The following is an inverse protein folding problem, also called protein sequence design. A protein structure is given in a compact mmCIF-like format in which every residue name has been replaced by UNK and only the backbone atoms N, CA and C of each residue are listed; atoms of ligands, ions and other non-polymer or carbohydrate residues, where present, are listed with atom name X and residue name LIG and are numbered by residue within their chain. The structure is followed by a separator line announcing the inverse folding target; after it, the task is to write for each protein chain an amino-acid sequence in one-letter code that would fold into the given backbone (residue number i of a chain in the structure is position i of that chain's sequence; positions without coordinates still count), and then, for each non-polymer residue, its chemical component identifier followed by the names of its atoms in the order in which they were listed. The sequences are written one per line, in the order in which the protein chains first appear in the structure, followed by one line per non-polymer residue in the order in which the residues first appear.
data_IF_132741857835
#
_entry.id   IF_132741857835
#
_cell.length_a   1.000
_cell.length_b   1.000
_cell.length_c   1.000
_cell.angle_alpha   90.00
_cell.angle_beta   90.00
_cell.angle_gamma   90.00
#
_symmetry.space_group_name_H-M   'P 1'
#
loop_
_entity.id
_entity.type
_entity.pdbx_description
1 polymer ?
#
# COMPACT_ATOMS: atom_id res chain seq x y z
N UNK A 1 -63.30 12.92 24.85
CA UNK A 1 -64.32 11.87 23.57
C UNK A 1 -63.10 10.81 23.46
N UNK A 2 -63.31 9.82 24.18
CA UNK A 2 -63.99 8.48 23.78
C UNK A 2 -63.12 7.91 22.31
N UNK A 3 -62.11 6.48 22.77
CA UNK A 3 -61.98 5.67 22.52
C UNK A 3 -61.77 4.93 20.91
N UNK A 4 -60.51 4.55 20.64
CA UNK A 4 -59.93 2.68 20.47
C UNK A 4 -60.50 2.08 20.22
N UNK A 5 -60.15 0.75 19.36
CA UNK A 5 -60.51 -0.38 19.04
C UNK A 5 -60.65 -0.27 17.21
N UNK A 6 -60.67 -1.44 16.91
CA UNK A 6 -59.59 -2.66 16.56
C UNK A 6 -60.48 -4.12 15.82
N UNK A 7 -59.95 -4.60 15.05
CA UNK A 7 -59.83 -5.76 14.67
C UNK A 7 -61.10 -6.58 14.05
N UNK A 8 -60.20 -7.65 12.77
CA UNK A 8 -60.45 -8.53 12.86
C UNK A 8 -61.59 -9.56 11.55
N UNK A 9 -60.85 -10.34 10.69
CA UNK A 9 -61.15 -11.62 10.22
C UNK A 9 -61.15 -11.93 8.90
N UNK A 10 -60.28 -12.82 8.32
CA UNK A 10 -60.49 -14.25 8.13
C UNK A 10 -61.63 -14.78 7.36
N UNK A 11 -61.81 -15.16 6.42
CA UNK A 11 -62.64 -16.73 5.99
C UNK A 11 -62.04 -17.51 4.83
N UNK A 12 -61.50 -18.58 4.74
CA UNK A 12 -61.43 -19.76 3.78
C UNK A 12 -62.66 -20.19 3.23
N UNK A 13 -62.54 -20.41 1.79
CA UNK A 13 -63.09 -21.21 1.04
C UNK A 13 -62.24 -22.45 0.49
N UNK A 14 -62.54 -23.93 0.44
CA UNK A 14 -62.65 -24.49 -0.25
C UNK A 14 -63.73 -25.18 -1.05
N UNK A 15 -63.36 -26.27 -2.08
CA UNK A 15 -64.18 -27.50 -2.78
C UNK A 15 -63.50 -27.32 -4.09
N UNK A 16 -62.85 -28.67 -4.14
CA UNK A 16 -63.13 -30.39 -4.89
C UNK A 16 -63.94 -30.02 -6.03
N UNK A 17 -63.99 -30.96 -7.13
CA UNK A 17 -62.93 -32.32 -7.82
C UNK A 17 -62.77 -32.38 -9.41
N UNK A 18 -62.28 -33.69 -9.94
CA UNK A 18 -62.58 -34.58 -10.39
C UNK A 18 -61.11 -34.68 -11.24
N UNK A 19 -60.81 -36.30 -11.10
CA UNK A 19 -60.37 -37.14 -12.44
C UNK A 19 -60.87 -38.15 -13.11
N UNK A 20 -59.70 -37.83 -14.27
CA UNK A 20 -60.10 -38.94 -15.23
C UNK A 20 -58.97 -39.64 -15.65
N UNK A 21 -58.73 -40.74 -16.10
CA UNK A 21 -57.38 -42.25 -16.88
C UNK A 21 -56.95 -41.73 -17.50
N UNK A 22 -55.74 -41.83 -17.57
CA UNK A 22 -54.70 -43.28 -18.15
C UNK A 22 -54.22 -42.74 -19.72
N UNK A 23 -52.98 -43.87 -20.34
CA UNK A 23 -51.86 -44.70 -20.00
C UNK A 23 -50.58 -44.22 -19.91
N UNK A 24 -50.03 -44.74 -19.21
CA UNK A 24 -48.56 -44.98 -19.44
C UNK A 24 -48.17 -45.43 -20.74
N UNK A 25 -46.75 -45.53 -21.76
CA UNK A 25 -46.30 -46.35 -22.12
C UNK A 25 -44.11 -45.26 -22.28
N UNK A 26 -43.21 -45.82 -20.97
CA UNK A 26 -42.57 -46.79 -21.88
C UNK A 26 -40.93 -45.31 -21.99
N UNK A 27 -40.29 -44.68 -20.88
CA UNK A 27 -38.88 -45.10 -21.48
C UNK A 27 -37.83 -44.18 -20.06
N UNK A 28 -37.19 -44.82 -19.41
CA UNK A 28 -35.97 -44.32 -18.81
C UNK A 28 -36.22 -43.15 -18.44
N UNK A 29 -36.20 -42.88 -16.68
CA UNK A 29 -35.18 -42.71 -15.95
C UNK A 29 -35.36 -43.15 -14.46
N UNK A 30 -34.39 -43.80 -13.79
CA UNK A 30 -34.51 -45.15 -13.17
C UNK A 30 -33.24 -44.60 -11.89
N UNK A 31 -33.61 -44.46 -10.93
CA UNK A 31 -32.20 -45.13 -10.04
C UNK A 31 -31.25 -43.51 -9.58
N UNK A 32 -31.96 -42.70 -8.91
CA UNK A 32 -30.61 -41.61 -8.42
C UNK A 32 -31.40 -40.96 -7.20
N UNK A 33 -32.89 -40.77 -6.73
CA UNK A 33 -33.23 -40.54 -5.71
C UNK A 33 -34.10 -41.59 -4.93
N UNK A 34 -32.87 -41.84 -4.17
CA UNK A 34 -33.16 -43.07 -2.53
C UNK A 34 -31.95 -43.08 -1.69
N UNK A 35 -31.30 -42.06 -1.82
CA UNK A 35 -30.24 -42.65 -0.64
C UNK A 35 -29.75 -41.02 0.05
N UNK A 36 -30.90 -39.90 0.21
CA UNK A 36 -30.17 -38.83 0.89
C UNK A 36 -31.04 -38.95 2.17
N UNK A 37 -29.70 -39.70 3.07
CA UNK A 37 -29.93 -39.51 4.69
C UNK A 37 -29.41 -40.65 5.25
N UNK A 38 -27.83 -39.94 4.84
CA UNK A 38 -27.02 -40.64 6.21
C UNK A 38 -25.84 -39.81 5.64
N UNK A 39 -25.35 -38.61 5.82
CA UNK A 39 -24.50 -37.78 6.04
C UNK A 39 -23.29 -38.70 6.90
N UNK A 40 -22.13 -39.04 5.95
CA UNK A 40 -21.02 -39.83 6.98
C UNK A 40 -20.46 -38.20 8.10
N UNK A 41 -20.60 -38.97 9.33
CA UNK A 41 -20.00 -37.94 9.92
C UNK A 41 -18.41 -38.73 9.83
N UNK A 42 -17.62 -38.30 8.64
CA UNK A 42 -16.50 -38.46 8.57
C UNK A 42 -15.35 -37.47 7.71
N UNK A 43 -15.12 -36.35 9.06
CA UNK A 43 -13.99 -35.46 9.25
C UNK A 43 -13.62 -34.66 10.01
N UNK A 44 -13.68 -35.52 10.74
CA UNK A 44 -12.69 -35.05 12.29
C UNK A 44 -12.68 -36.26 13.36
N UNK A 45 -10.84 -36.40 12.44
CA UNK A 45 -10.41 -37.60 13.18
C UNK A 45 -8.79 -37.28 13.33
N UNK A 46 -8.53 -35.61 12.67
CA UNK A 46 -6.96 -35.87 12.83
C UNK A 46 -6.62 -34.29 13.38
N UNK A 47 -7.52 -33.44 13.38
CA UNK A 47 -7.21 -31.91 14.18
C UNK A 47 -6.98 -32.17 15.64
N UNK A 48 -8.68 -32.67 16.16
CA UNK A 48 -8.75 -33.65 17.39
C UNK A 48 -7.26 -33.84 18.41
N UNK A 49 -6.79 -34.77 17.42
CA UNK A 49 -5.76 -35.28 17.74
C UNK A 49 -4.47 -34.63 18.43
N UNK A 50 -4.32 -33.93 17.37
CA UNK A 50 -2.82 -32.70 16.78
C UNK A 50 -3.04 -31.68 18.08
N UNK A 51 -4.13 -31.15 18.26
CA UNK A 51 -4.53 -30.02 19.12
C UNK A 51 -4.12 -30.29 21.04
N UNK A 52 -4.73 -31.80 21.11
CA UNK A 52 -4.37 -32.32 22.83
C UNK A 52 -3.18 -32.85 23.08
N UNK A 53 -2.07 -33.12 21.60
CA UNK A 53 -0.99 -33.20 21.79
C UNK A 53 -0.02 -31.95 21.76
N UNK A 54 -0.46 -30.83 21.31
CA UNK A 54 -0.17 -29.37 21.28
C UNK A 54 -0.09 -28.81 22.58
N UNK A 55 -1.30 -29.06 22.84
CA UNK A 55 -2.12 -28.56 25.18
C UNK A 55 -1.16 -29.51 25.83
N UNK A 56 -0.86 -30.83 25.37
CA UNK A 56 -0.09 -31.84 26.44
C UNK A 56 1.61 -30.86 26.39
N UNK A 57 2.37 -31.31 25.03
CA UNK A 57 3.26 -30.03 25.19
C UNK A 57 3.58 -28.78 25.55
N UNK A 58 2.62 -28.05 25.48
CA UNK A 58 2.13 -26.73 26.02
C UNK A 58 2.90 -27.07 27.84
N UNK A 59 2.07 -27.73 28.45
CA UNK A 59 1.69 -28.38 29.96
C UNK A 59 3.12 -28.82 30.26
N UNK A 60 3.75 -29.47 29.70
CA UNK A 60 4.98 -30.61 29.79
C UNK A 60 6.15 -29.65 29.73
N UNK A 61 6.25 -28.72 28.95
CA UNK A 61 7.15 -27.65 28.62
C UNK A 61 7.25 -26.15 29.78
N UNK A 62 5.92 -26.22 30.54
CA UNK A 62 5.77 -25.22 30.63
C UNK A 62 5.40 -23.76 30.39
N UNK A 63 5.26 -23.95 29.20
CA UNK A 63 5.06 -22.88 27.76
C UNK A 63 4.16 -22.18 28.28
N UNK A 64 4.17 -20.71 28.02
CA UNK A 64 2.87 -19.97 28.54
C UNK A 64 2.05 -19.01 27.55
N UNK A 65 1.81 -20.01 26.87
CA UNK A 65 0.79 -19.39 25.52
C UNK A 65 -0.81 -20.47 25.58
N UNK A 66 -1.49 -20.49 24.50
CA UNK A 66 -2.57 -21.54 24.57
C UNK A 66 -2.81 -21.80 23.16
N UNK A 67 -3.08 -23.24 23.24
CA UNK A 67 -3.79 -23.82 21.79
C UNK A 67 -4.88 -23.89 21.64
N UNK A 68 -5.52 -23.28 20.37
CA UNK A 68 -6.57 -23.79 20.42
C UNK A 68 -7.63 -23.52 18.95
N UNK A 69 -8.64 -24.14 18.04
CA UNK A 69 -8.86 -23.57 17.21
C UNK A 69 -8.83 -22.22 16.47
N UNK A 70 -8.28 -22.24 15.35
CA UNK A 70 -8.22 -20.74 14.92
C UNK A 70 -9.03 -20.93 13.44
N UNK A 71 -8.91 -19.91 12.88
CA UNK A 71 -9.12 -19.20 11.46
C UNK A 71 -8.01 -20.15 10.41
N UNK A 72 -6.93 -20.37 11.15
CA UNK A 72 -6.17 -20.92 10.15
C UNK A 72 -5.94 -22.38 10.13
N UNK A 73 -6.07 -22.64 11.67
CA UNK A 73 -6.19 -24.64 12.29
C UNK A 73 -6.94 -25.32 11.46
N UNK A 74 -8.28 -24.66 11.22
CA UNK A 74 -9.44 -24.96 10.65
C UNK A 74 -9.19 -25.64 9.09
N UNK A 75 -8.16 -24.63 8.60
CA UNK A 75 -7.97 -24.84 6.61
C UNK A 75 -7.19 -25.75 6.30
N UNK A 76 -7.20 -26.75 5.23
CA UNK A 76 -7.12 -27.53 4.56
C UNK A 76 -5.49 -27.37 4.72
N UNK A 77 -4.55 -28.44 5.08
CA UNK A 77 -2.86 -28.39 5.59
C UNK A 77 -2.54 -28.08 3.85
N UNK A 78 -2.91 -27.73 2.99
CA UNK A 78 -2.24 -27.38 1.96
C UNK A 78 -2.77 -25.97 1.99
N UNK A 79 -3.57 -25.10 2.10
CA UNK A 79 -3.97 -23.89 2.35
C UNK A 79 -3.08 -23.08 3.11
N UNK A 80 -2.57 -23.98 4.50
CA UNK A 80 -1.50 -23.67 5.61
C UNK A 80 -0.33 -23.34 5.23
N UNK A 81 0.36 -24.70 4.25
CA UNK A 81 1.60 -24.32 3.57
C UNK A 81 1.47 -22.56 2.40
N UNK A 82 0.58 -22.58 2.29
CA UNK A 82 0.70 -21.56 1.27
C UNK A 82 0.37 -20.31 2.09
N UNK A 83 0.67 -20.28 3.33
CA UNK A 83 0.75 -18.77 4.66
C UNK A 83 2.00 -18.70 4.47
N UNK A 84 2.96 -19.47 3.99
CA UNK A 84 4.94 -19.36 4.54
C UNK A 84 4.88 -19.11 3.27
N UNK A 85 5.28 -17.61 2.94
CA UNK A 85 5.78 -17.69 1.38
C UNK A 85 7.34 -16.20 1.32
N UNK A 86 8.44 -16.65 2.46
CA UNK A 86 9.75 -16.39 2.73
C UNK A 86 10.61 -17.26 2.12
N UNK A 87 10.94 -17.35 1.02
CA UNK A 87 11.58 -18.13 -0.13
C UNK A 87 13.37 -18.90 1.15
N UNK A 88 13.75 -17.72 1.65
CA UNK A 88 14.96 -17.62 2.52
C UNK A 88 14.97 -17.13 3.60
N UNK A 89 15.09 -17.85 4.88
CA UNK A 89 15.65 -17.42 5.73
C UNK A 89 17.07 -17.04 6.16
N UNK A 90 17.55 -15.72 6.05
CA UNK A 90 18.92 -15.94 5.99
C UNK A 90 19.72 -16.26 7.43
N UNK A 91 20.84 -16.90 7.12
CA UNK A 91 21.75 -17.24 8.31
C UNK A 91 21.66 -15.54 8.60
N UNK A 92 21.72 -15.93 9.51
CA UNK A 92 21.67 -14.68 11.08
C UNK A 92 22.72 -13.46 10.10
N UNK A 93 21.99 -12.28 9.14
CA UNK A 93 22.59 -11.13 8.69
C UNK A 93 23.32 -10.08 9.36
N UNK A 94 24.52 -10.38 9.38
CA UNK A 94 25.45 -8.59 10.75
C UNK A 94 24.26 -7.72 10.02
N UNK A 95 24.08 -6.72 11.10
CA UNK A 95 23.65 -5.67 10.75
C UNK A 95 24.29 -4.29 10.85
N UNK A 96 23.23 -3.21 10.97
CA UNK A 96 23.37 -1.84 11.44
C UNK A 96 23.26 -2.37 13.14
N UNK A 97 23.89 -1.56 13.99
CA UNK A 97 24.15 -1.54 15.65
C UNK A 97 23.29 -0.37 16.16
N UNK A 98 22.34 -0.30 16.99
CA UNK A 98 21.53 0.83 17.28
C UNK A 98 22.84 1.67 17.85
N UNK A 99 22.24 3.06 17.86
CA UNK A 99 22.94 4.26 18.47
C UNK A 99 22.79 4.11 20.06
N UNK A 100 21.49 3.57 20.05
CA UNK A 100 20.90 4.02 21.58
C UNK A 100 20.45 2.54 22.16
N UNK A 101 21.06 2.27 23.21
CA UNK A 101 21.23 0.89 24.16
C UNK A 101 20.16 1.37 25.35
N UNK A 102 19.55 2.64 25.84
CA UNK A 102 18.72 2.79 26.76
C UNK A 102 17.36 2.84 26.13
N UNK A 103 16.72 1.77 26.70
CA UNK A 103 14.82 2.06 26.79
C UNK A 103 14.10 1.21 28.00
N UNK A 104 12.91 1.37 27.59
CA UNK A 104 12.00 1.27 28.76
C UNK A 104 12.06 -0.22 28.30
N UNK A 105 11.19 -1.04 30.09
CA UNK A 105 11.38 -2.46 29.64
C UNK A 105 10.28 -2.53 28.69
N UNK A 106 9.00 -2.18 28.23
CA UNK A 106 8.07 -2.31 26.70
C UNK A 106 8.53 -1.10 26.13
N UNK A 107 8.05 -1.52 25.13
CA UNK A 107 7.34 -1.09 23.90
C UNK A 107 5.88 -1.81 23.23
N UNK A 108 4.89 -0.75 22.74
CA UNK A 108 4.20 -1.73 22.09
C UNK A 108 3.24 -0.06 21.20
N UNK A 109 3.61 -0.41 19.65
CA UNK A 109 3.62 1.06 18.88
C UNK A 109 1.59 0.52 18.57
N UNK A 110 0.97 -0.52 19.33
CA UNK A 110 -0.90 -0.19 19.29
C UNK A 110 -1.05 0.55 20.29
N UNK A 111 -0.20 1.13 21.77
CA UNK A 111 -0.62 1.66 22.47
C UNK A 111 0.91 2.48 22.61
N UNK A 112 1.09 3.38 22.49
CA UNK A 112 2.02 4.20 22.98
C UNK A 112 1.45 5.80 23.48
N UNK A 113 1.31 5.48 24.50
CA UNK A 113 0.74 6.81 25.24
C UNK A 113 -0.79 6.92 25.05
N UNK A 114 -1.35 6.11 24.89
CA UNK A 114 -3.24 5.71 24.84
C UNK A 114 -3.44 5.79 23.17
N UNK A 115 -2.39 6.05 22.13
CA UNK A 115 -2.41 6.29 20.75
C UNK A 115 -1.75 4.80 19.99
N UNK A 116 -3.15 4.42 19.04
CA UNK A 116 -2.24 3.57 18.07
C UNK A 116 -1.56 3.62 16.96
N UNK A 117 -0.49 3.82 16.68
CA UNK A 117 0.29 3.85 15.21
C UNK A 117 0.72 3.15 14.12
N UNK A 118 -0.03 2.26 14.68
CA UNK A 118 -0.20 0.73 13.33
C UNK A 118 -1.71 0.83 12.72
N UNK A 119 -1.51 0.09 11.25
CA UNK A 119 -2.53 -0.34 10.94
C UNK A 119 -3.49 -1.50 10.42
N UNK A 120 -5.00 -1.72 10.45
CA UNK A 120 -5.70 -2.77 10.56
C UNK A 120 -4.98 -3.84 10.29
N UNK A 121 -5.67 -4.83 10.80
CA UNK A 121 -4.95 -6.47 10.28
C UNK A 121 -5.30 -6.95 9.42
N UNK A 122 -4.57 -7.36 8.37
CA UNK A 122 -4.87 -7.75 7.17
C UNK A 122 -5.06 -9.59 6.70
N UNK A 123 -5.59 -10.21 5.83
CA UNK A 123 -5.79 -11.38 5.92
C UNK A 123 -4.67 -11.90 4.01
N UNK A 124 -3.73 -12.54 4.15
CA UNK A 124 -2.97 -12.66 2.73
C UNK A 124 -3.75 -14.08 2.13
N UNK A 125 -5.08 -14.65 2.75
CA UNK A 125 -5.57 -15.85 2.02
C UNK A 125 -4.81 -16.98 2.16
N UNK A 126 -4.88 -17.67 0.88
CA UNK A 126 -3.92 -18.92 0.51
C UNK A 126 -2.75 -18.46 -0.31
N UNK A 127 -2.16 -17.26 -0.30
CA UNK A 127 -1.24 -17.09 -0.95
C UNK A 127 -0.42 -16.74 -0.22
N UNK A 128 1.43 -17.00 -0.76
CA UNK A 128 2.44 -16.76 -0.01
C UNK A 128 2.99 -15.40 -0.45
N UNK A 129 2.07 -14.86 0.38
CA UNK A 129 2.39 -12.98 -0.19
C UNK A 129 2.94 -12.65 1.15
N UNK A 130 3.11 -13.39 2.20
CA UNK A 130 4.05 -13.08 3.50
C UNK A 130 5.00 -11.63 3.31
N UNK A 131 5.41 -12.33 2.37
CA UNK A 131 6.87 -11.15 2.20
C UNK A 131 6.42 -9.72 1.49
N UNK A 132 5.05 -9.64 1.00
CA UNK A 132 4.72 -8.01 0.48
C UNK A 132 4.35 -7.79 2.05
N UNK A 133 3.20 -8.15 2.87
CA UNK A 133 2.35 -8.15 3.65
C UNK A 133 3.25 -7.69 5.02
N UNK A 134 4.38 -8.18 5.62
CA UNK A 134 5.07 -8.13 6.62
C UNK A 134 5.86 -6.52 6.13
N UNK A 135 6.12 -6.51 5.05
CA UNK A 135 6.78 -5.35 4.47
C UNK A 135 6.00 -3.94 4.14
N UNK A 136 5.09 -4.10 3.88
CA UNK A 136 4.10 -2.99 3.16
C UNK A 136 3.66 -2.69 5.14
N UNK A 137 2.91 -3.32 5.87
CA UNK A 137 2.66 -3.40 7.47
C UNK A 137 3.77 -2.49 7.89
N UNK A 138 4.82 -3.04 8.08
CA UNK A 138 6.03 -2.09 8.76
C UNK A 138 5.90 -0.60 8.02
N UNK A 139 5.89 -0.29 6.49
CA UNK A 139 6.01 0.58 5.94
C UNK A 139 4.89 1.88 6.29
N UNK A 140 3.74 1.42 6.52
CA UNK A 140 2.26 1.81 6.56
C UNK A 140 2.46 2.45 8.32
N UNK A 141 2.70 1.79 8.86
CA UNK A 141 3.03 2.08 10.74
C UNK A 141 4.06 3.04 10.82
N UNK A 142 5.79 2.76 9.84
CA UNK A 142 6.12 3.96 9.87
C UNK A 142 5.77 4.95 9.30
N UNK A 143 5.07 5.33 8.46
CA UNK A 143 4.60 6.66 8.10
C UNK A 143 3.68 7.54 9.03
N UNK A 144 3.13 6.68 9.82
CA UNK A 144 2.24 7.48 10.58
C UNK A 144 2.93 7.90 12.06
N UNK A 145 4.03 7.01 12.36
CA UNK A 145 5.22 7.84 13.49
C UNK A 145 5.58 8.97 12.57
N UNK A 146 6.65 8.77 11.59
CA UNK A 146 7.29 9.92 10.96
C UNK A 146 6.39 11.23 10.54
N UNK A 147 5.03 10.87 10.53
CA UNK A 147 3.87 12.16 10.18
C UNK A 147 3.59 12.82 11.20
N UNK A 148 3.86 12.25 12.35
CA UNK A 148 3.26 12.27 13.40
C UNK A 148 1.79 12.39 14.02
N UNK A 149 1.86 11.33 12.85
CA UNK A 149 -0.39 11.52 12.51
C UNK A 149 -0.98 10.01 12.74
N UNK A 150 -1.57 9.57 13.87
CA UNK A 150 -2.10 8.06 14.16
C UNK A 150 -3.27 7.97 13.64
N UNK A 151 -3.91 9.18 12.53
CA UNK A 151 -5.09 9.07 11.46
C UNK A 151 -5.00 9.26 10.71
N UNK A 152 -3.45 8.21 9.98
CA UNK A 152 -3.94 8.22 8.47
C UNK A 152 -3.77 6.60 8.90
N UNK A 153 -4.61 6.30 7.75
CA UNK A 153 -5.35 5.00 7.70
C UNK A 153 -4.02 4.94 6.26
N UNK A 154 -3.33 4.24 5.92
CA UNK A 154 -1.91 4.44 4.97
C UNK A 154 -2.35 2.76 4.62
N UNK A 155 -3.48 2.78 3.58
CA UNK A 155 -3.89 1.17 3.09
C UNK A 155 -2.56 1.01 1.89
N UNK A 156 -1.98 0.62 1.66
CA UNK A 156 -0.99 0.15 0.38
C UNK A 156 -1.28 -1.30 0.22
N UNK A 157 -1.08 -1.42 -1.19
CA UNK A 157 -1.36 -2.70 -2.12
C UNK A 157 -0.30 -3.86 -2.09
N UNK A 158 -0.51 -5.10 -1.42
CA UNK A 158 0.48 -5.90 -1.34
C UNK A 158 -0.04 -6.28 -2.97
N UNK A 159 -1.39 -6.21 -3.81
CA UNK A 159 -1.58 -7.14 -4.75
C UNK A 159 0.00 -6.14 -5.80
N UNK A 160 -0.39 -4.93 -6.01
CA UNK A 160 0.57 -4.09 -6.82
C UNK A 160 1.95 -4.66 -6.78
N UNK A 161 2.69 -5.20 -5.33
CA UNK A 161 4.04 -6.11 -5.16
C UNK A 161 3.68 -7.18 -5.41
N UNK A 162 2.91 -8.00 -5.30
CA UNK A 162 2.42 -9.40 -5.90
C UNK A 162 2.27 -9.80 -7.47
N UNK A 163 2.19 -8.37 -8.24
CA UNK A 163 1.09 -8.69 -9.70
C UNK A 163 2.90 -8.18 -10.63
N UNK A 164 3.33 -7.21 -10.00
CA UNK A 164 4.47 -6.26 -10.72
C UNK A 164 5.88 -6.31 -10.54
N UNK A 165 6.21 -7.47 -8.93
CA UNK A 165 7.39 -7.32 -8.82
C UNK A 165 7.60 -9.15 -9.35
N UNK A 166 8.71 -9.57 -9.52
CA UNK A 166 9.10 -10.76 -9.57
C UNK A 166 9.19 -11.46 -8.67
N UNK A 167 7.92 -11.33 -7.64
CA UNK A 167 7.97 -12.28 -6.18
C UNK A 167 6.23 -13.35 -6.66
N UNK A 168 5.88 -14.40 -6.22
CA UNK A 168 4.69 -14.68 -6.33
C UNK A 168 3.90 -15.35 -4.87
N UNK A 169 2.92 -15.98 -5.24
CA UNK A 169 2.40 -16.75 -4.42
C UNK A 169 2.77 -18.15 -3.93
N UNK A 170 4.21 -18.32 -4.16
CA UNK A 170 5.22 -19.41 -4.40
C UNK A 170 5.99 -18.83 -3.34
N UNK A 171 6.31 -17.60 -2.85
CA UNK A 171 7.26 -16.76 -2.06
C UNK A 171 8.23 -15.96 -3.09
N UNK A 172 8.55 -15.37 -1.95
CA UNK A 172 9.87 -14.10 -2.17
C UNK A 172 10.49 -13.51 -1.18
N UNK A 173 11.88 -13.25 -1.22
CA UNK A 173 12.51 -12.57 -0.21
C UNK A 173 12.41 -11.61 -0.11
N UNK A 174 12.52 -10.98 1.61
CA UNK A 174 12.66 -9.77 2.39
C UNK A 174 13.00 -8.45 1.30
N UNK A 175 14.75 -8.81 1.16
CA UNK A 175 15.44 -8.00 1.05
C UNK A 175 15.05 -7.28 -0.44
N UNK A 176 14.71 -8.09 -1.44
CA UNK A 176 14.37 -7.48 -2.87
C UNK A 176 13.05 -7.37 -2.78
N UNK A 177 12.01 -7.65 -1.99
CA UNK A 177 10.75 -6.79 -1.23
C UNK A 177 11.27 -5.36 -1.40
N UNK A 178 12.13 -5.16 -0.25
CA UNK A 178 12.52 -3.47 -0.01
C UNK A 178 13.22 -2.97 -0.60
N UNK A 179 13.83 -3.75 -1.57
CA UNK A 179 15.05 -3.22 -3.32
C UNK A 179 13.35 -3.17 -3.73
N UNK A 180 12.24 -3.37 -4.19
CA UNK A 180 11.77 -2.93 -4.87
C UNK A 180 10.23 -1.99 -4.15
N UNK A 181 10.24 -1.82 -3.11
CA UNK A 181 9.66 -0.78 -2.53
C UNK A 181 10.42 0.26 -2.58
N UNK A 182 12.32 0.71 -2.43
CA UNK A 182 12.91 1.68 -2.63
C UNK A 182 12.44 2.27 -4.07
N UNK A 183 12.97 1.26 -5.00
CA UNK A 183 13.18 1.35 -6.77
C UNK A 183 11.55 1.69 -7.26
N UNK A 184 10.88 1.15 -6.95
CA UNK A 184 9.53 1.13 -7.68
C UNK A 184 8.34 1.61 -7.07
N UNK A 185 8.33 1.01 -5.36
CA UNK A 185 7.44 1.18 -4.64
C UNK A 185 6.02 0.25 -4.88
N UNK A 186 5.09 0.84 -4.39
CA UNK A 186 3.62 -0.19 -4.16
C UNK A 186 2.66 1.14 -4.24
N UNK A 187 1.31 1.14 -4.69
CA UNK A 187 0.46 2.05 -5.09
C UNK A 187 -0.87 1.77 -3.85
N UNK A 188 -1.45 2.20 -3.37
CA UNK A 188 -2.30 2.41 -2.41
C UNK A 188 -3.84 1.24 -2.79
N UNK A 189 -4.12 0.50 -2.03
CA UNK A 189 -5.04 -0.79 -1.88
C UNK A 189 -6.05 -0.19 -2.60
N UNK A 190 -6.66 0.66 -2.77
CA UNK A 190 -7.55 1.64 -3.86
C UNK A 190 -7.60 1.33 -5.29
N UNK A 191 -6.16 1.57 -5.38
CA UNK A 191 -5.50 1.66 -6.85
C UNK A 191 -5.44 -0.22 -7.40
N UNK A 192 -5.11 -1.27 -6.65
CA UNK A 192 -4.92 -2.34 -6.97
C UNK A 192 -5.49 -3.32 -5.77
N UNK A 193 -6.71 -3.76 -5.65
CA UNK A 193 -7.18 -4.12 -4.65
C UNK A 193 -6.54 -5.98 -4.54
N UNK A 194 -6.23 -6.43 -3.19
CA UNK A 194 -6.00 -7.55 -3.01
C UNK A 194 -6.45 -8.54 -3.54
N UNK A 195 -5.77 -9.89 -4.45
CA UNK A 195 -6.92 -11.13 -4.98
C UNK A 195 -6.62 -12.55 -4.75
N UNK A 196 -5.12 -11.74 -3.67
CA UNK A 196 -4.48 -13.15 -3.26
C UNK A 196 -4.33 -14.19 -4.90
N UNK A 197 -4.12 -13.67 -5.96
CA UNK A 197 -3.74 -14.26 -7.52
C UNK A 197 -2.49 -13.46 -7.95
N UNK A 198 -1.54 -14.33 -8.33
CA UNK A 198 -0.39 -14.09 -8.69
C UNK A 198 -0.34 -13.96 -10.54
N UNK A 199 -1.50 -13.97 -11.32
CA UNK A 199 -1.93 -14.47 -12.51
C UNK A 199 -2.00 -13.16 -12.78
N UNK A 200 -2.64 -12.19 -11.98
CA UNK A 200 -3.11 -10.66 -12.97
C UNK A 200 -2.03 -10.15 -12.95
N UNK A 201 -2.19 -9.51 -14.34
CA UNK A 201 -0.94 -8.98 -14.66
C UNK A 201 -0.78 -7.34 -14.19
N UNK A 202 0.45 -6.40 -14.02
CA UNK A 202 1.09 -5.20 -13.16
C UNK A 202 -0.26 -4.44 -13.66
N UNK A 203 -0.63 -4.72 -15.33
CA UNK A 203 -1.09 -3.06 -16.39
C UNK A 203 -2.70 -3.39 -15.70
N UNK A 204 -3.11 -4.00 -14.78
CA UNK A 204 -4.87 -4.30 -13.96
C UNK A 204 -4.56 -2.76 -13.04
N UNK A 205 -3.39 -2.33 -12.17
CA UNK A 205 -3.55 -1.21 -11.88
C UNK A 205 -4.09 -0.31 -12.56
N UNK A 206 -4.65 0.63 -11.56
CA UNK A 206 -5.58 1.76 -11.64
C UNK A 206 -4.82 2.53 -12.81
N UNK A 207 -5.18 3.45 -13.17
CA UNK A 207 -4.38 4.46 -14.91
C UNK A 207 -3.58 5.41 -14.25
N UNK A 208 -4.18 6.22 -12.61
CA UNK A 208 -3.64 6.88 -12.12
C UNK A 208 -2.01 6.56 -10.91
N UNK A 209 -1.89 5.35 -11.31
CA UNK A 209 -0.95 4.52 -10.46
C UNK A 209 0.58 5.52 -9.73
N UNK A 210 0.79 5.99 -10.74
CA UNK A 210 2.31 6.60 -11.50
C UNK A 210 1.86 8.18 -10.12
N UNK A 211 1.16 8.48 -10.04
CA UNK A 211 0.67 9.68 -8.92
C UNK A 211 0.14 9.16 -7.67
N UNK A 212 0.29 7.92 -7.43
CA UNK A 212 -0.30 7.45 -6.55
C UNK A 212 0.81 6.02 -5.68
N UNK A 213 2.03 6.33 -6.39
CA UNK A 213 2.92 5.31 -5.68
C UNK A 213 3.35 5.96 -4.36
N UNK A 214 4.12 5.02 -3.60
CA UNK A 214 4.53 4.90 -2.35
C UNK A 214 5.69 4.56 -2.18
N UNK A 215 6.79 5.10 -1.61
CA UNK A 215 8.28 4.19 -1.72
C UNK A 215 8.77 4.75 -0.10
N UNK A 216 9.79 3.71 -0.12
CA UNK A 216 10.89 4.08 1.09
C UNK A 216 12.09 4.39 0.60
N UNK A 217 12.63 5.40 1.36
CA UNK A 217 14.07 5.91 0.55
C UNK A 217 15.65 4.62 0.86
N UNK A 218 15.18 4.54 1.80
CA UNK A 218 16.56 3.52 2.05
C UNK A 218 16.06 2.24 3.01
N UNK A 219 17.24 1.26 2.99
CA UNK A 219 16.53 0.50 4.11
C UNK A 219 17.87 -0.61 4.55
N UNK A 220 18.32 -0.96 5.35
CA UNK A 220 19.06 -1.98 6.51
C UNK A 220 18.68 -3.28 7.13
N UNK A 221 19.72 -4.02 7.33
CA UNK A 221 19.80 -5.00 8.08
C UNK A 221 20.07 -4.70 9.32
N UNK A 222 19.17 -5.07 11.17
CA UNK A 222 19.69 -4.86 12.10
C UNK A 222 20.77 -6.01 12.63
N UNK A 223 22.08 -5.29 13.28
CA UNK A 223 22.22 -6.61 14.14
C UNK A 223 21.03 -7.39 14.51
N UNK A 224 21.16 -8.66 14.62
CA UNK A 224 20.46 -10.10 15.76
C UNK A 224 20.43 -10.16 17.00
N UNK A 225 20.69 -8.43 17.65
CA UNK A 225 20.47 -9.09 19.13
C UNK A 225 19.46 -8.59 19.15
N UNK A 226 18.69 -8.37 20.89
CA UNK A 226 18.09 -8.23 21.24
C UNK A 226 17.80 -6.53 21.21
N UNK A 227 18.96 -6.00 21.99
CA UNK A 227 19.50 -4.44 22.14
C UNK A 227 19.26 -3.64 20.76
N UNK A 228 19.84 -4.59 19.97
CA UNK A 228 19.94 -3.21 18.47
C UNK A 228 18.45 -3.24 17.96
N UNK A 229 17.37 -4.70 17.73
CA UNK A 229 16.11 -4.82 17.43
C UNK A 229 15.35 -3.59 18.23
N UNK A 230 15.89 -4.11 19.72
CA UNK A 230 14.79 -2.53 20.56
C UNK A 230 15.38 -1.15 20.06
N UNK A 231 16.37 -1.33 19.59
CA UNK A 231 16.82 0.51 19.75
C UNK A 231 16.39 0.68 18.07
N UNK A 232 16.31 -0.15 17.08
CA UNK A 232 15.15 0.32 15.58
C UNK A 232 14.19 0.35 16.11
N UNK A 233 13.42 -0.31 16.72
CA UNK A 233 11.84 -0.21 17.69
C UNK A 233 11.37 0.86 17.88
N UNK A 234 12.29 1.19 18.46
CA UNK A 234 12.15 2.48 19.08
C UNK A 234 11.76 4.03 17.86
N UNK A 235 12.19 3.74 16.66
CA UNK A 235 12.00 4.91 15.81
C UNK A 235 10.41 3.91 14.98
N UNK A 236 10.91 2.78 14.63
CA UNK A 236 9.70 2.46 14.01
C UNK A 236 9.42 0.91 14.05
N UNK A 237 8.40 0.24 13.52
CA UNK A 237 8.18 -1.33 13.60
C UNK A 237 8.67 -1.52 12.38
N UNK A 238 9.25 -2.89 12.76
CA UNK A 238 10.27 -3.42 11.85
C UNK A 238 9.67 -4.99 10.69
N UNK A 239 9.78 -5.14 9.72
CA UNK A 239 10.13 -6.56 9.24
C UNK A 239 10.88 -7.37 9.73
N UNK A 240 10.50 -8.34 9.56
CA UNK A 240 11.11 -9.41 10.06
C UNK A 240 10.78 -10.76 10.02
N UNK A 241 11.36 -11.42 9.64
CA UNK A 241 11.48 -13.51 9.21
C UNK A 241 11.44 -14.02 10.21
N UNK A 242 10.63 -15.04 10.19
CA UNK A 242 9.96 -16.22 11.08
C UNK A 242 10.35 -18.01 10.53
N UNK A 243 10.59 -18.47 11.26
CA UNK A 243 10.04 -20.43 10.94
C UNK A 243 8.90 -19.86 11.40
N UNK A 244 7.46 -20.79 10.49
CA UNK A 244 6.48 -21.51 11.47
C UNK A 244 6.12 -22.87 11.43
N UNK A 245 5.93 -23.55 12.48
CA UNK A 245 5.76 -24.84 12.71
C UNK A 245 4.19 -25.05 12.78
N UNK A 246 3.85 -26.16 12.46
CA UNK A 246 2.32 -27.08 13.01
C UNK A 246 1.74 -26.23 13.75
N UNK A 247 2.27 -26.42 15.41
CA UNK A 247 1.62 -25.67 16.30
C UNK A 247 1.35 -24.44 16.27
N UNK A 248 1.97 -23.30 15.96
CA UNK A 248 1.76 -21.97 15.42
C UNK A 248 0.59 -21.52 15.01
N UNK A 249 0.12 -23.03 13.60
CA UNK A 249 -1.71 -22.28 13.21
C UNK A 249 -2.68 -22.54 14.50
N UNK A 250 -2.27 -23.14 15.50
CA UNK A 250 -3.35 -23.36 16.66
C UNK A 250 -2.96 -22.23 17.78
N UNK A 251 -2.20 -21.04 17.77
CA UNK A 251 -1.89 -20.20 18.92
C UNK A 251 -3.56 -19.05 19.06
N UNK A 252 -3.64 -18.80 20.17
CA UNK A 252 -4.62 -17.98 20.24
C UNK A 252 -4.46 -16.65 21.39
N UNK A 253 -3.12 -16.96 22.46
CA UNK A 253 -2.78 -16.32 23.05
C UNK A 253 -1.88 -16.32 23.91
N UNK A 254 -1.23 -15.45 24.57
CA UNK A 254 0.21 -15.72 25.66
C UNK A 254 1.25 -15.73 24.30
N UNK A 255 2.38 -15.83 25.20
CA UNK A 255 3.95 -16.37 24.77
C UNK A 255 4.35 -17.34 23.92
N UNK A 256 4.37 -17.25 22.39
CA UNK A 256 4.47 -18.35 22.04
C UNK A 256 6.02 -18.95 22.15
N UNK A 257 6.13 -19.98 22.30
CA UNK A 257 7.15 -20.90 21.91
C UNK A 257 7.30 -22.03 21.72
N UNK A 258 7.93 -22.42 20.48
CA UNK A 258 7.32 -24.22 19.49
C UNK A 258 8.01 -25.23 20.68
N UNK A 259 6.68 -25.54 20.82
CA UNK A 259 6.53 -26.71 22.07
C UNK A 259 6.71 -28.19 20.87
N UNK A 260 5.96 -28.18 19.55
CA UNK A 260 5.61 -29.44 18.68
C UNK A 260 5.38 -29.05 17.29
N UNK A 261 5.06 -30.27 16.32
CA UNK A 261 5.13 -30.07 15.57
C UNK A 261 5.94 -30.07 14.29
N UNK A 262 6.13 -29.66 12.87
CA UNK A 262 6.81 -29.60 11.62
C UNK A 262 7.24 -28.70 11.49
N UNK A 263 8.62 -28.18 10.69
CA UNK A 263 8.28 -27.58 10.29
C UNK A 263 7.21 -26.77 9.12
N UNK A 264 6.81 -25.44 8.45
CA UNK A 264 6.10 -25.47 7.36
C UNK A 264 6.48 -24.53 6.60
N UNK A 265 7.98 -23.17 6.91
CA UNK A 265 8.29 -22.95 5.98
C UNK A 265 8.75 -21.28 6.82
N UNK A 266 9.59 -20.65 6.01
CA UNK A 266 9.53 -19.16 7.01
C UNK A 266 8.42 -18.42 6.46
N UNK A 267 8.18 -17.44 7.07
CA UNK A 267 6.86 -16.44 7.21
C UNK A 267 7.55 -15.11 7.54
N UNK A 268 7.08 -13.84 7.22
CA UNK A 268 7.03 -12.61 6.72
C UNK A 268 6.35 -11.58 7.94
N UNK A 269 6.44 -11.15 8.78
CA UNK A 269 5.55 -10.58 9.73
C UNK A 269 6.29 -9.21 10.35
N UNK A 270 5.44 -8.61 11.21
CA UNK A 270 6.25 -6.88 11.14
C UNK A 270 6.33 -7.29 13.10
N UNK A 271 7.16 -6.47 13.38
CA UNK A 271 7.27 -6.39 14.51
C UNK A 271 6.91 -4.72 15.14
N UNK A 272 6.51 -5.03 16.25
CA UNK A 272 5.93 -3.65 16.98
C UNK A 272 5.99 -3.16 18.08
N UNK A 273 6.54 -4.13 18.45
CA UNK A 273 7.30 -3.82 20.44
C UNK A 273 7.66 -5.03 20.95
N UNK A 274 8.40 -5.15 22.13
CA UNK A 274 8.78 -6.00 22.73
C UNK A 274 7.80 -6.06 24.79
N UNK A 275 8.19 -6.86 25.34
CA UNK A 275 7.98 -6.80 26.84
C UNK A 275 9.24 -7.64 27.63
N UNK A 276 9.79 -7.18 28.33
CA UNK A 276 10.59 -7.99 29.06
C UNK A 276 10.50 -8.50 30.34
N UNK A 277 8.78 -8.23 30.53
CA UNK A 277 8.58 -8.90 31.69
C UNK A 277 8.28 -10.24 31.41
N UNK A 278 7.62 -10.03 30.40
CA UNK A 278 6.77 -11.42 29.42
C UNK A 278 8.43 -11.72 28.66
N UNK A 279 9.57 -11.31 28.17
CA UNK A 279 10.27 -11.77 27.75
C UNK A 279 9.97 -12.12 26.15
N UNK A 280 9.30 -11.01 25.59
CA UNK A 280 9.04 -11.47 23.76
C UNK A 280 8.75 -10.35 23.58
N UNK A 281 8.63 -10.58 21.84
CA UNK A 281 8.47 -9.59 20.85
C UNK A 281 7.25 -9.61 21.00
N UNK A 282 6.37 -8.42 20.04
CA UNK A 282 5.20 -8.55 20.08
C UNK A 282 4.76 -8.38 18.55
N UNK A 283 3.55 -9.21 17.79
CA UNK A 283 4.16 -8.63 16.12
C UNK A 283 3.32 -9.02 15.67
N UNK A 284 2.93 -8.17 14.34
CA UNK A 284 1.77 -8.01 13.48
C UNK A 284 1.48 -9.42 12.57
N UNK A 285 0.53 -9.81 12.65
CA UNK A 285 0.61 -10.97 11.46
C UNK A 285 -0.39 -10.57 10.07
N UNK A 286 -0.52 -11.26 9.17
CA UNK A 286 -1.31 -11.05 7.58
C UNK A 286 -2.02 -12.90 7.60
N UNK A 287 -2.87 -13.05 8.61
CA UNK A 287 -3.67 -13.95 8.73
C UNK A 287 -5.27 -13.45 9.13
N UNK A 288 -5.48 -12.70 9.19
CA UNK A 288 -6.99 -11.90 9.51
C UNK A 288 -6.79 -11.88 11.24
N UNK A 289 -8.19 -10.72 11.54
CA UNK A 289 -8.61 -10.68 12.66
C UNK A 289 -8.70 -11.51 13.58
N UNK A 290 -8.99 -12.66 12.75
CA UNK A 290 -10.04 -13.87 13.63
C UNK A 290 -8.97 -14.85 14.20
N UNK A 291 -7.49 -14.82 13.46
CA UNK A 291 -6.27 -15.39 13.89
C UNK A 291 -5.97 -14.91 15.56
N UNK A 292 -5.32 -15.77 16.31
CA UNK A 292 -4.28 -15.29 17.61
C UNK A 292 -5.12 -14.48 18.42
N UNK A 293 -4.45 -13.21 18.91
CA UNK A 293 -5.20 -12.07 19.69
C UNK A 293 -5.54 -10.73 19.11
N UNK A 294 -6.51 -11.22 18.25
CA UNK A 294 -7.05 -10.23 17.00
C UNK A 294 -6.07 -9.76 15.69
N UNK A 295 -5.30 -11.30 15.03
CA UNK A 295 -4.32 -10.84 14.28
C UNK A 295 -3.02 -10.44 14.75
N UNK A 296 -2.90 -10.44 15.57
CA UNK A 296 -1.72 -10.01 16.79
C UNK A 296 -1.07 -11.29 17.59
N UNK A 297 0.15 -11.81 17.53
CA UNK A 297 0.89 -12.38 18.00
C UNK A 297 2.07 -12.19 18.88
N UNK A 298 2.56 -12.67 20.26
CA UNK A 298 3.46 -12.64 21.01
C UNK A 298 4.53 -13.61 20.85
N UNK A 299 5.40 -13.36 21.12
CA UNK A 299 6.76 -14.85 20.82
C UNK A 299 8.04 -14.09 21.68
N UNK A 300 8.54 -15.44 22.03
CA UNK A 300 9.70 -15.62 23.36
C UNK A 300 10.71 -14.94 22.52
N UNK A 301 11.65 -14.03 22.89
CA UNK A 301 12.76 -13.94 22.65
C UNK A 301 13.83 -15.13 22.07
N UNK A 302 14.88 -14.98 20.92
CA UNK A 302 15.35 -16.07 20.34
C UNK A 302 14.52 -17.65 19.89
N UNK A 303 13.29 -17.27 19.87
CA UNK A 303 12.31 -18.25 19.08
C UNK A 303 12.31 -18.02 17.89
N UNK A 304 12.14 -19.23 17.05
CA UNK A 304 11.49 -19.52 15.84
C UNK A 304 13.14 -18.53 15.08
N UNK A 305 13.85 -18.14 14.96
CA UNK A 305 14.93 -17.86 14.37
C UNK A 305 14.21 -15.48 14.04
N UNK A 306 13.23 -15.36 14.73
CA UNK A 306 12.78 -13.86 14.61
C UNK A 306 13.63 -12.89 14.62
N UNK A 307 14.79 -12.95 15.47
CA UNK A 307 15.48 -11.86 15.77
C UNK A 307 16.82 -12.14 14.28
N UNK A 308 16.67 -13.18 13.45
CA UNK A 308 17.81 -13.64 12.31
C UNK A 308 17.41 -12.61 11.25
N UNK A 309 16.68 -12.11 10.87
CA UNK A 309 16.03 -10.99 9.42
C UNK A 309 15.15 -10.06 9.58
N UNK A 310 15.65 -9.12 10.56
CA UNK A 310 14.76 -8.58 10.99
C UNK A 310 15.84 -7.45 10.43
N UNK A 311 14.47 -6.07 9.49
CA UNK A 311 15.41 -4.97 8.68
C UNK A 311 14.82 -3.81 9.25
N UNK A 312 14.98 -2.59 9.17
CA UNK A 312 15.02 -1.19 9.17
C UNK A 312 14.46 -0.62 8.33
N UNK A 313 13.44 0.49 8.11
CA UNK A 313 13.12 1.14 6.42
C UNK A 313 13.66 2.94 7.03
N UNK A 314 13.71 3.39 6.03
CA UNK A 314 14.16 5.25 6.56
C UNK A 314 13.45 5.78 5.24
N UNK A 315 12.89 6.91 5.97
CA UNK A 315 12.03 7.40 5.07
C UNK A 315 10.72 7.30 4.29
N UNK A 316 9.15 7.08 4.68
CA UNK A 316 8.06 6.65 4.05
C UNK A 316 7.40 7.75 3.21
N UNK A 317 7.35 7.96 1.92
CA UNK A 317 6.59 8.96 1.06
C UNK A 317 6.03 8.74 0.35
N UNK A 318 5.06 9.31 -0.51
CA UNK A 318 4.65 9.43 -1.42
C UNK A 318 5.54 10.39 -2.69
N UNK A 319 5.51 9.18 -3.63
CA UNK A 319 6.89 9.50 -4.83
C UNK A 319 5.52 10.32 -5.71
N UNK A 320 5.28 11.30 -5.72
CA UNK A 320 4.37 12.70 -5.81
C UNK A 320 5.43 12.85 -7.29
N UNK A 321 4.69 13.25 -8.59
CA UNK A 321 5.80 13.62 -9.43
C UNK A 321 5.45 15.71 -9.45
N UNK A 322 6.60 15.85 -9.50
CA UNK A 322 6.78 17.63 -9.81
C UNK A 322 5.53 17.95 -10.95
N UNK A 323 4.99 19.39 -10.25
CA UNK A 323 3.76 19.92 -10.83
C UNK A 323 4.70 21.30 -11.37
N UNK A 324 4.40 21.37 -12.69
CA UNK A 324 4.36 23.10 -12.96
C UNK A 324 2.90 23.46 -13.41
N UNK A 325 2.71 24.94 -13.20
CA UNK A 325 1.59 25.80 -13.84
C UNK A 325 1.94 26.92 -14.04
N UNK A 326 0.75 27.36 -15.39
CA UNK A 326 1.17 28.57 -15.73
C UNK A 326 -0.39 29.47 -15.93
N UNK A 327 -0.39 30.30 -15.77
CA UNK A 327 -1.56 31.10 -15.81
C UNK A 327 -1.74 32.95 -16.06
N UNK A 328 -2.58 33.40 -16.80
CA UNK A 328 -3.10 34.69 -17.21
C UNK A 328 -3.73 35.47 -16.03
N UNK A 329 -4.08 36.67 -15.96
CA UNK A 329 -4.98 37.31 -15.21
C UNK A 329 -6.54 37.50 -16.04
N UNK A 330 -6.33 37.55 -17.43
CA UNK A 330 -7.37 37.68 -18.46
C UNK A 330 -7.36 37.06 -19.68
N UNK A 331 -8.49 36.63 -20.29
CA UNK A 331 -8.22 35.81 -21.32
C UNK A 331 -8.50 36.38 -22.51
N UNK A 332 -8.24 37.98 -22.66
CA UNK A 332 -8.01 39.36 -23.83
C UNK A 332 -7.69 39.86 -23.32
N UNK A 333 -6.51 40.35 -24.50
CA UNK A 333 -5.88 41.87 -24.08
C UNK A 333 -5.83 42.76 -25.39
N UNK A 334 -5.37 44.04 -25.46
CA UNK A 334 -4.95 45.24 -26.40
C UNK A 334 -3.87 45.43 -26.07
N UNK A 335 -2.82 45.68 -27.27
CA UNK A 335 -1.45 46.70 -27.55
C UNK A 335 -1.29 47.43 -26.19
N UNK A 336 -0.58 47.12 -25.23
CA UNK A 336 -0.33 48.28 -24.11
C UNK A 336 -0.59 47.87 -22.86
N UNK A 337 -1.76 46.68 -22.76
CA UNK A 337 -2.17 46.66 -21.65
C UNK A 337 -1.15 45.78 -21.01
N UNK A 338 -1.69 45.53 -19.35
CA UNK A 338 -0.68 44.69 -18.69
C UNK A 338 -1.60 43.52 -18.16
N UNK A 339 -1.09 42.62 -18.52
CA UNK A 339 -0.89 40.81 -18.29
C UNK A 339 -0.25 40.60 -17.47
N UNK A 340 -0.65 40.30 -16.16
CA UNK A 340 -0.41 39.22 -14.82
C UNK A 340 -0.22 37.90 -15.45
N UNK A 341 1.32 37.37 -15.35
CA UNK A 341 1.71 36.49 -15.79
C UNK A 341 2.11 35.71 -14.60
N UNK A 342 1.15 34.58 -14.00
CA UNK A 342 1.65 33.41 -13.09
C UNK A 342 2.40 32.29 -13.43
N UNK A 343 3.40 31.87 -12.96
CA UNK A 343 4.38 30.77 -12.99
C UNK A 343 4.34 29.90 -11.66
N UNK A 344 4.26 28.78 -11.29
CA UNK A 344 4.17 27.89 -9.81
C UNK A 344 4.76 26.53 -10.56
N UNK A 345 5.66 25.74 -9.21
CA UNK A 345 6.14 24.36 -9.78
C UNK A 345 6.35 23.97 -7.98
N UNK A 346 6.11 22.96 -8.01
CA UNK A 346 6.53 22.39 -6.55
C UNK A 346 6.97 21.13 -6.94
N UNK A 347 7.58 20.24 -6.11
CA UNK A 347 8.25 18.69 -6.11
C UNK A 347 8.32 18.35 -5.04
N UNK A 348 6.59 17.45 -4.69
CA UNK A 348 6.41 17.18 -3.39
C UNK A 348 6.68 15.69 -2.46
N UNK A 349 7.52 15.10 -4.64
CA UNK A 349 8.36 14.06 -3.86
C UNK A 349 10.25 14.02 -3.83
N UNK A 350 10.72 13.09 -4.34
CA UNK A 350 12.47 12.76 -4.16
C UNK A 350 12.76 14.10 -4.90
N UNK A 351 14.19 14.54 -4.56
CA UNK A 351 14.79 15.02 -5.39
C UNK A 351 15.39 14.83 -6.53
N UNK A 352 14.70 15.56 -7.64
CA UNK A 352 15.26 15.04 -9.24
C UNK A 352 15.35 15.77 -10.04
N UNK A 353 16.16 15.46 -11.14
CA UNK A 353 16.61 16.86 -11.99
C UNK A 353 15.64 16.60 -13.22
N UNK A 354 15.13 17.88 -13.50
CA UNK A 354 14.08 18.20 -14.56
C UNK A 354 14.44 18.99 -15.47
N UNK A 355 14.25 19.21 -16.41
CA UNK A 355 14.39 20.42 -17.58
C UNK A 355 13.19 20.76 -17.44
N UNK A 356 13.48 22.09 -17.26
CA UNK A 356 12.30 22.94 -17.66
C UNK A 356 12.21 24.05 -18.95
N UNK A 357 10.83 24.01 -19.24
CA UNK A 357 10.44 24.32 -20.83
C UNK A 357 9.69 25.19 -21.00
N UNK A 358 9.73 26.85 -21.06
CA UNK A 358 8.37 27.56 -20.97
C UNK A 358 8.50 27.90 -22.54
N UNK A 359 7.37 28.40 -22.87
CA UNK A 359 7.30 28.79 -24.20
C UNK A 359 5.73 29.56 -24.68
N UNK A 360 5.56 30.25 -25.62
CA UNK A 360 4.11 30.40 -26.59
C UNK A 360 4.07 29.96 -27.36
N UNK A 361 3.21 29.43 -27.88
CA UNK A 361 2.77 28.89 -29.12
C UNK A 361 1.67 29.76 -29.70
N UNK A 362 1.55 30.51 -31.25
CA UNK A 362 1.40 30.99 -31.86
C UNK A 362 0.31 30.61 -32.30
N UNK A 363 -0.98 31.72 -33.08
CA UNK A 363 -2.22 31.09 -33.68
C UNK A 363 -1.66 29.76 -35.22
N UNK A 364 -0.64 30.17 -35.44
CA UNK A 364 0.23 28.98 -36.78
C UNK A 364 0.32 28.27 -36.34
N UNK A 365 0.76 27.47 -34.71
CA UNK A 365 0.69 26.30 -34.48
C UNK A 365 2.40 26.11 -33.83
N UNK A 366 3.13 27.31 -34.46
CA UNK A 366 4.35 27.20 -33.54
C UNK A 366 5.24 27.44 -32.32
N UNK A 367 5.51 26.74 -31.66
CA UNK A 367 5.75 27.20 -30.28
C UNK A 367 7.04 27.85 -30.34
N UNK A 368 7.11 28.92 -30.05
CA UNK A 368 8.79 29.83 -29.65
C UNK A 368 9.27 29.54 -27.61
N UNK A 369 10.41 28.68 -28.17
CA UNK A 369 10.19 28.27 -25.97
C UNK A 369 11.50 29.43 -25.90
N UNK A 370 11.34 29.93 -24.88
CA UNK A 370 12.16 30.94 -24.27
C UNK A 370 12.99 30.49 -23.20
N UNK A 371 12.48 30.11 -21.93
CA UNK A 371 12.78 29.08 -21.21
C UNK A 371 13.43 27.64 -20.95
N UNK A 372 15.08 27.01 -21.49
CA UNK A 372 15.04 25.87 -21.46
C UNK A 372 16.13 25.38 -20.65
N UNK A 373 15.76 25.21 -19.59
CA UNK A 373 17.10 25.12 -18.72
C UNK A 373 16.72 23.28 -18.57
N UNK A 374 17.90 22.45 -18.99
CA UNK A 374 18.50 21.19 -18.97
C UNK A 374 18.03 19.88 -17.86
N UNK A 375 18.48 21.10 -17.00
CA UNK A 375 19.10 20.27 -15.74
C UNK A 375 18.89 21.41 -14.49
N UNK A 376 17.44 21.44 -13.71
CA UNK A 376 17.10 22.19 -13.07
C UNK A 376 16.65 20.99 -11.60
N UNK A 377 17.55 20.96 -10.48
CA UNK A 377 17.40 20.32 -9.29
C UNK A 377 15.92 21.11 -8.61
N UNK A 378 14.96 19.96 -8.35
CA UNK A 378 14.05 20.51 -7.48
C UNK A 378 14.34 19.35 -6.42
N UNK A 379 14.05 19.87 -5.19
CA UNK A 379 14.74 19.62 -4.01
C UNK A 379 13.31 18.89 -3.66
N UNK A 380 13.56 17.63 -2.80
CA UNK A 380 12.60 17.12 -1.58
C UNK A 380 11.61 18.86 -1.25
N UNK A 381 10.11 19.04 -1.35
CA UNK A 381 9.58 20.24 -1.07
C UNK A 381 9.82 21.22 -1.25
N UNK A 382 10.59 21.29 -2.67
CA UNK A 382 10.25 22.52 -3.53
C UNK A 382 9.08 23.33 -3.70
N UNK A 383 9.57 24.35 -3.46
CA UNK A 383 8.00 25.20 -3.75
C UNK A 383 8.51 26.32 -4.45
N UNK A 384 8.29 26.78 -5.87
CA UNK A 384 8.65 27.85 -6.58
C UNK A 384 7.30 28.57 -6.87
N UNK A 385 6.88 29.95 -7.35
CA UNK A 385 6.16 30.84 -7.18
C UNK A 385 6.88 32.24 -7.97
N UNK A 386 6.39 32.72 -8.92
CA UNK A 386 6.81 33.93 -9.37
C UNK A 386 5.57 34.72 -10.19
N UNK A 387 5.09 35.90 -9.98
CA UNK A 387 4.22 36.94 -10.59
C UNK A 387 4.98 38.21 -11.60
N UNK A 388 4.09 38.19 -12.92
CA UNK A 388 5.12 38.80 -13.69
C UNK A 388 4.14 39.50 -14.46
N UNK A 389 4.27 40.93 -14.23
CA UNK A 389 3.33 42.29 -14.79
C UNK A 389 3.73 42.23 -16.00
N UNK A 390 3.62 42.21 -17.55
CA UNK A 390 4.12 42.42 -18.80
C UNK A 390 3.29 43.32 -19.41
N UNK A 391 3.78 43.89 -20.34
CA UNK A 391 3.04 45.02 -21.05
C UNK A 391 2.95 44.26 -22.57
N UNK A 392 1.62 44.39 -22.85
CA UNK A 392 0.84 43.62 -24.09
C UNK A 392 1.99 44.54 -25.35
N UNK A 393 2.81 43.68 -25.99
CA UNK A 393 3.32 44.03 -27.25
C UNK A 393 2.02 44.22 -28.53
N UNK A 394 2.26 45.13 -29.62
CA UNK A 394 1.69 45.19 -30.83
C UNK A 394 2.25 43.76 -31.29
N UNK A 395 1.80 42.91 -31.34
CA UNK A 395 1.12 41.79 -31.81
C UNK A 395 0.22 41.31 -32.86
N UNK A 396 0.08 40.04 -34.08
CA UNK A 396 -0.46 39.66 -34.72
C UNK A 396 -2.26 39.17 -34.13
N UNK A 397 -3.34 39.48 -34.37
CA UNK A 397 -4.33 38.96 -33.53
C UNK A 397 -4.91 37.68 -33.88
N UNK A 398 -4.98 37.21 -32.63
CA UNK A 398 -5.40 35.65 -32.39
C UNK A 398 -5.22 34.91 -31.05
N UNK A 399 -5.14 33.42 -31.10
CA UNK A 399 -4.77 32.87 -29.51
C UNK A 399 -3.86 32.50 -29.56
N UNK A 400 -3.27 33.00 -28.51
CA UNK A 400 -1.94 32.49 -28.35
C UNK A 400 -1.68 32.05 -26.82
N UNK A 401 -0.79 30.47 -26.49
CA UNK A 401 -0.80 29.76 -25.69
C UNK A 401 0.40 29.74 -25.12
N UNK A 402 0.61 29.90 -23.62
CA UNK A 402 1.57 29.79 -22.88
C UNK A 402 1.39 28.52 -22.60
N UNK A 403 2.75 27.65 -22.79
CA UNK A 403 2.92 26.34 -21.88
C UNK A 403 4.15 25.88 -20.95
N UNK A 404 4.13 25.53 -20.43
CA UNK A 404 5.18 25.24 -19.05
C UNK A 404 5.09 23.81 -19.02
N UNK A 405 6.10 22.93 -19.45
CA UNK A 405 6.85 21.86 -19.37
C UNK A 405 8.06 21.26 -18.42
N UNK A 406 7.71 20.65 -17.94
CA UNK A 406 8.55 19.52 -16.78
C UNK A 406 8.92 18.67 -17.86
N UNK A 407 10.49 17.97 -17.98
CA UNK A 407 10.78 16.70 -18.50
C UNK A 407 11.98 15.91 -17.78
N UNK A 408 12.34 14.76 -17.93
CA UNK A 408 13.19 14.43 -17.59
C UNK A 408 14.68 14.80 -18.19
N UNK A 409 15.64 15.07 -17.78
CA UNK A 409 17.07 15.56 -18.51
C UNK A 409 17.48 14.66 -19.17
N UNK A 410 17.42 13.31 -19.50
CA UNK A 410 18.01 12.04 -19.59
C UNK A 410 17.17 11.32 -20.84
N UNK A 411 15.63 11.11 -20.60
CA UNK A 411 15.08 10.62 -21.76
C UNK A 411 14.29 11.60 -22.73
N UNK A 412 14.38 12.62 -21.87
CA UNK A 412 12.89 13.66 -23.02
C UNK A 412 11.93 13.84 -22.01
N UNK A 413 11.16 12.50 -21.36
CA UNK A 413 9.96 11.97 -21.11
C UNK A 413 9.22 13.54 -20.50
N UNK A 414 7.83 13.87 -20.70
CA UNK A 414 7.04 14.80 -20.42
C UNK A 414 6.64 14.27 -18.76
N UNK A 415 6.98 15.27 -18.05
CA UNK A 415 6.90 14.82 -16.05
C UNK A 415 5.59 15.36 -15.80
N UNK A 416 5.06 16.77 -16.33
CA UNK A 416 3.99 17.08 -16.34
C UNK A 416 4.10 18.40 -17.40
N UNK A 417 2.75 19.09 -17.54
CA UNK A 417 2.62 20.14 -18.21
C UNK A 417 1.50 20.64 -17.89
N UNK A 418 1.45 21.95 -18.25
CA UNK A 418 -0.29 23.46 -17.91
C UNK A 418 0.43 24.12 -18.92
N UNK A 419 -0.80 24.72 -19.25
CA UNK A 419 -0.98 25.91 -20.69
C UNK A 419 -2.19 26.63 -20.07
N UNK A 420 -1.71 27.78 -20.64
CA UNK A 420 -2.76 29.08 -20.80
C UNK A 420 -3.09 29.86 -21.96
N UNK A 421 -4.06 29.78 -22.00
CA UNK A 421 -4.46 30.95 -23.61
C UNK A 421 -5.17 31.83 -23.36
N UNK A 422 -4.95 32.95 -24.26
CA UNK A 422 -5.19 34.41 -24.19
C UNK A 422 -5.48 34.78 -25.32
N UNK A 423 -6.47 35.94 -25.81
CA UNK A 423 -6.82 36.12 -27.25
C UNK A 423 -6.31 38.04 -27.18
N UNK A 424 -5.43 37.74 -28.24
CA UNK A 424 -4.81 39.23 -28.80
C UNK A 424 -6.06 40.09 -29.20
N UNK A 425 -6.57 41.27 -29.23
CA UNK A 425 -7.56 42.07 -29.88
C UNK A 425 -6.62 42.87 -30.78
N UNK A 426 -7.25 43.44 -31.83
CA UNK A 426 -7.00 44.17 -32.61
C UNK A 426 -6.59 45.48 -32.43
N UNK A 427 -5.37 46.55 -32.94
CA UNK A 427 -5.27 47.61 -33.70
C UNK A 427 -3.99 47.44 -34.89
N UNK A 428 -4.71 47.64 -35.89
CA UNK A 428 -4.08 47.97 -37.45
C UNK A 428 -2.23 47.62 -38.38
N UNK A 429 -1.26 47.77 -37.09
CA UNK A 429 -0.57 47.84 -38.06
C UNK A 429 0.80 46.72 -37.10
N UNK A 430 1.15 45.67 -37.10
CA UNK A 430 2.09 44.75 -36.37
C UNK A 430 3.36 45.30 -37.04
N UNK A 431 4.54 46.13 -36.10
CA UNK A 431 5.49 46.64 -36.73
C UNK A 431 6.60 46.36 -35.88
N UNK A 432 6.86 44.74 -35.67
CA UNK A 432 8.06 44.34 -35.66
C UNK A 432 8.16 42.75 -35.56
N UNK A 433 9.51 42.39 -35.33
CA UNK A 433 9.60 40.73 -35.66
C UNK A 433 9.27 40.11 -34.45
N UNK A 434 7.81 39.18 -34.02
CA UNK A 434 7.55 38.70 -33.42
C UNK A 434 7.97 37.80 -32.54
N UNK A 435 9.58 37.31 -32.42
CA UNK A 435 10.43 36.80 -31.85
C UNK A 435 11.30 37.45 -30.52
N UNK A 436 11.45 38.98 -31.41
CA UNK A 436 12.08 39.45 -30.32
C UNK A 436 10.94 40.39 -29.42
N UNK A 437 9.66 40.26 -29.44
CA UNK A 437 8.85 40.46 -28.55
C UNK A 437 8.48 39.61 -27.48
N UNK A 438 8.72 38.36 -27.85
CA UNK A 438 8.03 37.20 -27.45
C UNK A 438 9.66 36.34 -25.99
N UNK A 439 11.39 37.81 -26.67
CA UNK A 439 12.24 37.00 -25.83
C UNK A 439 12.12 38.47 -25.10
N UNK A 440 11.55 39.69 -24.97
CA UNK A 440 11.13 40.56 -23.94
C UNK A 440 10.23 40.09 -22.69
N UNK A 441 9.32 39.51 -23.19
CA UNK A 441 8.37 39.10 -22.14
C UNK A 441 8.59 37.90 -21.71
N UNK A 442 10.13 36.99 -22.24
CA UNK A 442 10.12 35.99 -21.71
C UNK A 442 11.86 36.47 -21.09
N UNK A 443 12.60 37.33 -21.01
CA UNK A 443 13.82 38.07 -19.84
C UNK A 443 12.89 38.25 -18.65
N UNK A 444 11.60 38.80 -18.52
CA UNK A 444 10.83 39.14 -17.42
C UNK A 444 10.39 38.37 -16.71
N UNK A 445 10.41 36.92 -17.14
CA UNK A 445 9.56 35.66 -16.70
C UNK A 445 11.16 34.57 -16.26
N UNK A 446 11.95 34.20 -15.20
CA UNK A 446 12.59 33.87 -14.82
C UNK A 446 12.64 32.17 -13.53
N UNK A 447 12.96 31.70 -14.19
CA UNK A 447 12.62 29.92 -13.53
C UNK A 447 13.73 30.14 -12.72
N UNK A 448 14.16 30.54 -11.33
CA UNK A 448 14.57 30.52 -10.22
C UNK A 448 16.50 31.06 -11.23
N UNK A 449 17.28 30.73 -10.62
CA UNK A 449 18.66 30.57 -10.38
C UNK A 449 19.26 29.15 -9.53
#
# INVERSE_FOLDING_TARGET
MVTRKGRKAILAIVITAMLVLMPLSVLGYSKAAQSINRLPKALNDSGDRDLDAIRKAIVDRGAQWTAGETSVSRRAQEMRKGLCGLTDLPEVIEGAKAETSAYQPALDWRNVGGTDWTTSIKDQAACGSCWAFGAIAAMEAQNNIEEANPDIDLDLSEQDLLSCSPGSCNGWYLSRTLNWLKGQGTVDETCFPYRADDTIPCSDACPDWADRTWKIKEWGWVNPTEEDIKGYLLKAPLPTSMNVYTDFFYYKEGVYEHVSGRYEGGHLVTLVGWDDTNQCWICKNSWGPEWGEGGWFRIKYGECGIESGTAYLVDVYQARAPTISISTDEFRYEPGDQMLVSLGATNPGEEQAVSVHIGVEKPDGKTVWFINKPSVTLTAGFEYSTEKLLTVPSIPAGTYTWHAVLTNPRTGLILCEDSASWEMVLPNTPTGDITDVFDHLASALDFGK
#
